data_IF_252158466275
#
_entry.id   IF_252158466275
#
_cell.length_a   1.000
_cell.length_b   1.000
_cell.length_c   1.000
_cell.angle_alpha   90.00
_cell.angle_beta   90.00
_cell.angle_gamma   90.00
#
_symmetry.space_group_name_H-M   'P 1'
#
loop_
_entity.id
_entity.type
_entity.pdbx_description
1 polymer ?
#
# COMPACT_ATOMS: atom_id res chain seq x y z
N UNK A 1 -10.47 2.04 20.84
CA UNK A 1 -10.93 1.60 22.21
C UNK A 1 -11.62 0.14 21.99
N UNK A 2 -10.40 -0.71 22.55
CA UNK A 2 -10.91 -2.06 23.11
C UNK A 2 -12.38 -2.06 23.67
N UNK A 3 -13.29 -2.35 23.53
CA UNK A 3 -14.24 -2.56 24.00
C UNK A 3 -14.16 -3.43 25.45
N UNK A 4 -14.43 -2.05 26.41
CA UNK A 4 -13.96 -3.01 28.11
C UNK A 4 -14.98 -3.48 28.29
N UNK A 5 -15.74 -4.02 28.17
CA UNK A 5 -17.44 -4.66 28.37
C UNK A 5 -17.19 -6.18 28.11
N UNK A 6 -16.55 -7.13 27.34
CA UNK A 6 -16.06 -7.70 26.86
C UNK A 6 -14.87 -8.51 27.84
N UNK A 7 -13.58 -7.98 28.06
CA UNK A 7 -13.08 -7.85 28.94
C UNK A 7 -13.43 -8.16 30.61
N UNK A 8 -14.42 -7.14 31.02
CA UNK A 8 -14.94 -7.48 32.52
C UNK A 8 -16.07 -8.59 32.16
N UNK A 9 -16.89 -9.01 31.44
CA UNK A 9 -17.33 -10.01 31.06
C UNK A 9 -16.52 -11.53 31.48
N UNK A 10 -16.01 -11.56 31.12
CA UNK A 10 -14.64 -12.78 31.13
C UNK A 10 -13.83 -12.53 32.52
N UNK A 11 -13.41 -11.54 32.48
CA UNK A 11 -13.29 -11.60 34.25
C UNK A 11 -13.95 -11.77 35.23
N UNK A 12 -15.38 -11.54 35.23
CA UNK A 12 -16.31 -11.96 36.32
C UNK A 12 -16.74 -13.14 36.12
N UNK A 13 -16.77 -14.02 34.69
CA UNK A 13 -17.08 -15.61 34.76
C UNK A 13 -15.40 -16.51 35.26
N UNK A 14 -14.47 -15.75 35.38
CA UNK A 14 -13.36 -16.28 35.61
C UNK A 14 -13.51 -16.45 36.82
N UNK A 15 -13.48 -15.28 37.82
CA UNK A 15 -13.83 -15.15 39.63
C UNK A 15 -14.50 -15.83 39.90
N UNK A 16 -15.59 -16.05 39.13
CA UNK A 16 -16.86 -17.09 39.86
C UNK A 16 -16.32 -18.46 40.08
N UNK A 17 -16.00 -19.08 38.69
CA UNK A 17 -15.33 -20.13 38.51
C UNK A 17 -14.41 -20.47 39.83
N UNK A 18 -13.65 -19.41 40.33
CA UNK A 18 -12.50 -19.40 41.28
C UNK A 18 -13.04 -19.45 43.03
N UNK A 19 -14.19 -18.80 43.13
CA UNK A 19 -15.17 -18.81 44.15
C UNK A 19 -15.71 -20.37 44.25
N UNK A 20 -16.10 -20.89 43.19
CA UNK A 20 -16.34 -22.48 43.60
C UNK A 20 -15.59 -23.19 43.87
N UNK A 21 -14.40 -23.47 42.91
CA UNK A 21 -13.25 -24.30 42.71
C UNK A 21 -12.51 -23.93 44.40
N UNK A 22 -12.17 -22.94 45.08
CA UNK A 22 -11.34 -23.14 46.16
C UNK A 22 -12.02 -23.59 47.10
N UNK A 23 -13.19 -23.39 48.04
CA UNK A 23 -13.66 -23.50 48.82
C UNK A 23 -14.23 -25.82 48.87
N UNK A 24 -14.54 -25.97 47.44
CA UNK A 24 -14.55 -26.90 46.99
C UNK A 24 -13.46 -28.02 47.37
N UNK A 25 -11.93 -27.16 46.51
CA UNK A 25 -10.33 -27.87 47.03
C UNK A 25 -10.13 -27.67 48.35
N UNK A 26 -10.73 -27.35 49.16
CA UNK A 26 -10.47 -27.21 50.97
C UNK A 26 -11.13 -28.16 51.27
N UNK A 27 -12.34 -28.15 51.22
CA UNK A 27 -12.96 -29.64 51.45
C UNK A 27 -13.00 -30.65 51.25
N UNK A 28 -11.97 -30.96 50.13
CA UNK A 28 -11.41 -32.27 49.56
C UNK A 28 -9.75 -32.43 50.62
N UNK A 29 -9.05 -31.40 50.55
CA UNK A 29 -8.07 -31.39 51.09
C UNK A 29 -8.37 -31.90 52.58
N UNK A 30 -9.72 -30.90 53.61
CA UNK A 30 -10.06 -31.94 54.86
C UNK A 30 -10.61 -32.38 54.90
N UNK A 31 -10.62 -33.48 53.71
CA UNK A 31 -11.28 -34.44 54.01
C UNK A 31 -12.76 -35.09 53.85
N UNK A 32 -13.21 -33.91 54.00
CA UNK A 32 -14.37 -33.11 53.84
C UNK A 32 -15.63 -33.15 52.53
N UNK A 33 -14.92 -33.67 51.76
CA UNK A 33 -15.97 -33.56 50.15
C UNK A 33 -16.28 -34.82 50.53
N UNK A 34 -17.92 -35.03 49.65
CA UNK A 34 -18.54 -36.25 49.03
C UNK A 34 -18.05 -36.22 48.16
N UNK A 35 -17.86 -35.27 46.97
CA UNK A 35 -17.58 -35.28 45.83
C UNK A 35 -16.22 -36.44 45.28
N UNK A 36 -15.34 -35.67 45.77
CA UNK A 36 -13.67 -36.39 45.41
C UNK A 36 -12.85 -37.26 47.15
N UNK A 37 -12.56 -38.01 47.09
CA UNK A 37 -11.75 -38.80 47.48
C UNK A 37 -10.20 -37.97 48.15
N UNK A 38 -10.13 -37.84 46.50
CA UNK A 38 -8.47 -37.28 46.30
C UNK A 38 -8.38 -36.19 45.69
N UNK A 39 -7.21 -35.01 46.04
CA UNK A 39 -7.44 -33.95 44.99
C UNK A 39 -6.79 -34.03 44.10
N UNK A 40 -6.31 -35.49 43.20
CA UNK A 40 -5.87 -35.56 41.83
C UNK A 40 -7.33 -35.67 41.24
N UNK A 41 -8.71 -36.38 41.50
CA UNK A 41 -9.61 -36.73 40.97
C UNK A 41 -10.34 -35.19 41.17
N UNK A 42 -10.19 -34.66 42.01
CA UNK A 42 -10.70 -32.93 41.78
C UNK A 42 -10.15 -32.32 40.41
N UNK A 43 -8.63 -32.25 40.10
CA UNK A 43 -8.21 -31.69 39.55
C UNK A 43 -8.41 -32.19 38.00
N UNK A 44 -8.64 -33.13 37.81
CA UNK A 44 -9.22 -34.03 36.60
C UNK A 44 -10.00 -33.43 36.41
N UNK A 45 -11.11 -33.73 37.26
CA UNK A 45 -12.87 -33.26 37.37
C UNK A 45 -12.83 -31.53 36.67
N UNK A 46 -12.19 -31.11 36.91
CA UNK A 46 -12.06 -29.51 36.56
C UNK A 46 -11.01 -28.86 35.61
N UNK A 47 -10.92 -30.40 34.82
CA UNK A 47 -9.74 -29.48 33.71
C UNK A 47 -8.37 -29.14 34.20
N UNK A 48 -7.95 -29.24 35.05
CA UNK A 48 -6.77 -28.20 35.73
C UNK A 48 -5.65 -29.57 36.31
N UNK A 49 -4.77 -28.64 36.10
CA UNK A 49 -3.51 -29.55 36.92
C UNK A 49 -3.12 -28.59 37.98
N UNK A 50 -2.24 -29.76 39.30
CA UNK A 50 -2.05 -29.01 40.40
C UNK A 50 -1.03 -28.46 40.43
N UNK A 51 0.06 -28.09 39.13
CA UNK A 51 1.26 -26.39 39.11
C UNK A 51 0.32 -25.32 39.22
N UNK A 52 -0.59 -25.56 38.35
CA UNK A 52 -1.72 -24.26 37.83
C UNK A 52 -2.52 -24.06 38.80
N UNK A 53 -3.35 -24.74 39.21
CA UNK A 53 -4.12 -24.39 40.53
C UNK A 53 -3.52 -24.07 41.53
N UNK A 54 -2.69 -24.82 42.16
CA UNK A 54 -1.75 -24.18 42.95
C UNK A 54 -0.64 -22.75 43.20
N UNK A 55 -0.45 -22.29 41.65
CA UNK A 55 0.37 -20.79 41.26
C UNK A 55 -0.84 -19.70 41.69
N UNK A 56 -2.16 -20.16 41.56
CA UNK A 56 -3.14 -19.21 41.63
C UNK A 56 -3.79 -18.79 43.13
N UNK A 57 -3.71 -20.37 43.70
CA UNK A 57 -4.34 -20.65 45.00
C UNK A 57 -3.72 -20.03 45.91
N UNK A 58 -2.00 -20.39 45.98
CA UNK A 58 -1.14 -19.80 47.31
C UNK A 58 -0.89 -17.91 46.95
N UNK A 59 -1.24 -17.41 45.64
CA UNK A 59 -0.59 -16.29 45.30
C UNK A 59 -2.61 -15.31 46.30
N UNK A 60 -3.53 -16.18 45.82
CA UNK A 60 -4.75 -15.45 46.37
C UNK A 60 -4.51 -15.74 47.91
N UNK A 61 -3.90 -16.80 48.36
CA UNK A 61 -3.80 -16.66 50.04
C UNK A 61 -2.71 -16.18 50.70
N UNK A 62 -1.61 -15.39 49.75
CA UNK A 62 -0.63 -14.64 50.33
C UNK A 62 -1.50 -12.76 50.47
N UNK A 63 -2.61 -12.17 49.49
CA UNK A 63 -2.75 -11.58 49.18
C UNK A 63 -4.36 -10.87 49.34
N UNK A 64 -5.01 -12.25 49.59
CA UNK A 64 -6.56 -12.18 50.05
C UNK A 64 -7.50 -11.54 48.60
N UNK A 65 -6.41 -11.30 48.00
CA UNK A 65 -7.29 -9.78 46.95
C UNK A 65 -7.54 -11.43 45.73
N UNK A 66 -9.02 -10.94 45.26
CA UNK A 66 -9.49 -11.86 44.32
C UNK A 66 -8.70 -11.17 42.65
N UNK A 67 -8.31 -10.60 42.44
CA UNK A 67 -7.65 -10.19 41.21
C UNK A 67 -6.49 -10.72 41.06
N UNK A 68 -6.00 -11.35 42.01
CA UNK A 68 -4.64 -12.60 42.42
C UNK A 68 -4.88 -13.95 41.82
N UNK A 69 -6.44 -14.09 41.45
CA UNK A 69 -6.88 -15.16 40.82
C UNK A 69 -6.89 -15.28 39.55
N UNK A 70 -7.05 -14.07 38.55
CA UNK A 70 -6.59 -13.41 37.32
C UNK A 70 -5.65 -14.01 36.58
N UNK A 71 -5.90 -14.22 35.49
CA UNK A 71 -4.49 -14.95 34.69
C UNK A 71 -3.76 -13.44 34.57
N UNK A 72 -2.61 -13.20 34.59
CA UNK A 72 -1.77 -12.04 34.29
C UNK A 72 -1.73 -11.97 32.56
N UNK A 73 -1.65 -11.30 32.34
CA UNK A 73 -1.14 -10.70 30.90
C UNK A 73 0.01 -11.48 30.45
N UNK A 74 -0.15 -12.43 29.67
CA UNK A 74 1.23 -13.18 28.73
C UNK A 74 1.29 -11.23 28.37
N UNK A 75 3.37 -11.32 28.31
CA UNK A 75 4.64 -10.46 27.59
C UNK A 75 5.26 -9.51 28.43
N UNK A 76 6.26 -9.41 27.75
CA UNK A 76 7.19 -8.55 28.43
C UNK A 76 6.41 -7.18 29.11
N UNK A 77 6.65 -6.57 30.36
CA UNK A 77 6.56 -5.69 31.20
C UNK A 77 7.26 -4.37 31.10
N UNK A 78 6.64 -4.30 29.60
CA UNK A 78 6.63 -3.06 28.70
C UNK A 78 7.31 -1.76 29.42
N UNK A 79 6.10 -1.80 30.85
CA UNK A 79 5.85 -0.54 31.60
C UNK A 79 7.07 -0.24 32.55
N UNK A 80 7.96 -1.49 32.51
CA UNK A 80 9.42 -1.25 33.15
C UNK A 80 10.90 -1.30 32.15
N UNK A 81 10.63 -1.64 31.21
CA UNK A 81 11.24 -1.04 30.12
C UNK A 81 11.68 -0.20 29.34
N UNK A 82 11.05 1.32 29.80
CA UNK A 82 11.02 2.56 29.24
C UNK A 82 12.74 2.93 29.07
N UNK A 83 12.86 3.43 27.96
CA UNK A 83 14.12 4.11 27.51
C UNK A 83 14.37 5.11 28.68
N UNK A 84 15.43 4.78 28.76
CA UNK A 84 16.30 6.71 29.63
C UNK A 84 15.06 7.37 29.51
N UNK A 85 15.23 8.15 30.84
CA UNK A 85 14.57 9.50 30.89
C UNK A 85 15.22 10.56 29.41
N UNK A 86 14.16 11.02 28.86
CA UNK A 86 15.06 11.78 27.73
C UNK A 86 14.58 11.64 26.03
N UNK A 87 15.32 10.39 26.04
CA UNK A 87 15.24 10.06 24.49
C UNK A 87 14.04 9.90 24.10
N UNK A 88 12.71 9.67 24.70
CA UNK A 88 11.98 9.92 23.60
C UNK A 88 11.34 11.23 23.56
N UNK A 89 11.70 12.10 24.05
CA UNK A 89 11.51 13.78 23.38
C UNK A 89 12.56 14.12 22.73
N UNK A 90 13.71 13.25 22.24
CA UNK A 90 14.53 13.72 21.42
C UNK A 90 13.96 13.44 20.06
N UNK A 91 13.42 11.83 20.20
CA UNK A 91 12.92 11.14 19.13
C UNK A 91 11.52 12.09 18.49
N UNK A 92 11.56 12.74 19.40
CA UNK A 92 9.77 13.56 19.11
C UNK A 92 10.67 14.35 18.13
N UNK A 93 11.63 15.43 19.05
CA UNK A 93 12.45 16.55 18.47
C UNK A 93 12.73 16.30 16.88
N UNK A 94 13.66 15.37 16.78
CA UNK A 94 14.21 14.90 15.76
C UNK A 94 13.21 14.47 14.80
N UNK A 95 11.96 13.91 14.97
CA UNK A 95 10.87 13.57 14.05
C UNK A 95 10.15 14.29 13.60
N UNK A 96 9.75 16.08 14.95
CA UNK A 96 9.13 17.34 14.00
C UNK A 96 9.89 17.74 13.20
N UNK A 97 11.33 17.39 13.00
CA UNK A 97 12.77 18.42 12.17
C UNK A 97 12.52 17.15 10.81
N UNK A 98 11.47 16.66 10.80
CA UNK A 98 10.89 16.12 9.76
C UNK A 98 11.68 14.20 9.08
N UNK A 99 12.75 13.94 10.40
CA UNK A 99 13.92 12.60 10.46
C UNK A 99 12.99 11.46 10.20
N UNK A 100 13.79 10.40 9.28
CA UNK A 100 12.48 9.69 9.75
C UNK A 100 13.42 8.19 10.67
N UNK A 101 13.05 7.27 10.63
CA UNK A 101 13.69 6.09 11.96
C UNK A 101 15.05 6.17 11.91
N UNK A 102 15.85 5.97 10.74
CA UNK A 102 17.04 5.62 10.54
C UNK A 102 17.91 6.92 10.77
N UNK A 103 17.62 8.40 10.17
CA UNK A 103 17.99 9.40 10.50
C UNK A 103 17.99 9.44 11.96
N UNK A 104 17.04 9.58 12.50
CA UNK A 104 16.71 9.72 14.54
C UNK A 104 18.08 8.43 14.83
N UNK A 105 18.07 7.43 14.51
CA UNK A 105 18.67 6.25 15.17
C UNK A 105 20.39 6.57 14.69
N UNK A 106 20.70 7.34 13.33
CA UNK A 106 22.00 8.40 12.75
C UNK A 106 22.21 9.10 14.13
N UNK A 107 21.33 9.99 13.72
CA UNK A 107 21.78 11.35 14.84
C UNK A 107 21.71 11.40 16.34
N UNK A 108 21.00 10.48 17.12
CA UNK A 108 21.15 9.83 18.23
C UNK A 108 22.35 9.15 19.01
N UNK A 109 23.26 8.22 17.92
CA UNK A 109 24.50 7.56 17.96
C UNK A 109 25.55 8.21 17.70
N UNK A 110 25.83 9.76 17.22
CA UNK A 110 26.96 11.04 17.55
C UNK A 110 26.37 12.06 18.60
N UNK A 111 25.45 11.29 19.86
CA UNK A 111 24.95 11.90 21.39
C UNK A 111 25.32 11.10 22.24
N UNK A 112 24.75 9.58 22.05
CA UNK A 112 24.62 8.65 23.41
C UNK A 112 25.26 7.28 23.37
N UNK A 113 25.84 6.77 24.20
CA UNK A 113 25.86 5.56 24.43
C UNK A 113 25.13 4.73 24.34
N UNK A 114 24.21 4.40 24.45
CA UNK A 114 23.24 3.90 24.52
C UNK A 114 21.78 3.75 23.93
N UNK A 115 22.04 3.34 22.66
CA UNK A 115 21.00 3.86 21.25
C UNK A 115 19.73 2.47 20.85
N UNK A 116 18.81 3.36 20.79
CA UNK A 116 17.98 3.01 20.72
C UNK A 116 17.71 1.83 19.09
N UNK A 117 17.12 0.80 19.21
CA UNK A 117 17.31 0.34 17.97
C UNK A 117 15.65 1.32 16.63
N UNK A 118 16.35 1.09 15.43
CA UNK A 118 14.97 2.01 14.46
C UNK A 118 13.80 1.26 14.61
N UNK A 119 13.98 0.14 15.35
CA UNK A 119 12.07 -0.56 16.03
C UNK A 119 11.66 0.05 16.96
N UNK A 120 12.81 0.24 17.93
CA UNK A 120 12.22 0.78 19.13
C UNK A 120 11.81 2.15 18.96
N UNK A 121 12.38 2.84 17.81
CA UNK A 121 12.37 4.66 17.52
C UNK A 121 10.84 4.43 17.13
N UNK A 122 10.73 3.78 16.36
CA UNK A 122 9.31 3.78 15.31
C UNK A 122 8.52 3.13 16.87
N UNK A 123 8.26 2.25 17.48
CA UNK A 123 7.50 2.01 18.62
C UNK A 123 7.10 3.70 19.47
N UNK A 124 8.09 4.05 19.59
CA UNK A 124 7.94 5.55 20.45
C UNK A 124 6.90 6.15 19.67
N UNK A 125 7.61 6.70 18.12
CA UNK A 125 7.09 7.13 17.12
C UNK A 125 5.60 7.10 16.97
N UNK A 126 5.50 5.69 17.46
CA UNK A 126 3.65 4.84 17.19
C UNK A 126 3.06 5.41 18.45
N UNK A 127 3.61 5.69 19.21
CA UNK A 127 2.94 5.93 20.83
C UNK A 127 2.81 7.28 21.06
N UNK A 128 3.73 8.51 20.20
CA UNK A 128 3.17 9.75 20.09
C UNK A 128 2.18 9.60 19.07
N UNK A 129 1.70 9.27 18.26
CA UNK A 129 0.82 9.09 16.79
C UNK A 129 1.86 9.70 16.05
N UNK A 130 2.90 9.76 15.77
CA UNK A 130 4.07 10.38 15.10
C UNK A 130 4.64 9.50 13.82
N UNK A 131 4.41 8.18 13.79
CA UNK A 131 4.99 6.90 13.01
C UNK A 131 4.36 7.31 11.44
N UNK A 132 3.29 8.48 10.71
CA UNK A 132 2.99 8.22 9.98
C UNK A 132 3.67 10.21 9.59
N UNK A 133 4.83 10.15 8.42
CA UNK A 133 4.58 12.04 8.20
C UNK A 133 3.77 12.32 7.61
N UNK A 134 3.72 13.83 8.46
CA UNK A 134 2.71 14.41 7.68
C UNK A 134 2.36 15.29 6.59
N UNK A 135 1.68 15.29 5.71
CA UNK A 135 2.19 15.84 4.49
C UNK A 135 2.76 17.06 3.97
N UNK A 136 2.97 17.85 5.19
CA UNK A 136 3.89 19.27 5.35
C UNK A 136 5.49 18.66 5.40
N UNK A 137 5.58 17.35 6.15
CA UNK A 137 6.81 17.04 6.32
C UNK A 137 7.05 16.24 5.53
N UNK A 138 6.57 15.61 4.15
CA UNK A 138 7.02 15.57 2.53
C UNK A 138 7.12 16.46 2.08
N UNK A 139 9.10 16.54 1.65
CA UNK A 139 9.70 17.40 0.58
C UNK A 139 8.90 17.02 -0.20
N UNK A 140 8.59 18.48 -0.78
CA UNK A 140 7.74 18.71 -2.24
C UNK A 140 8.13 17.87 -2.81
N UNK A 141 7.86 16.38 -3.70
CA UNK A 141 8.68 15.46 -4.79
C UNK A 141 8.26 16.13 -5.61
N UNK A 142 9.47 16.97 -6.54
CA UNK A 142 9.02 17.72 -7.72
C UNK A 142 8.29 16.79 -8.84
N UNK A 143 7.29 17.42 -8.83
CA UNK A 143 5.76 16.37 -9.81
C UNK A 143 6.66 17.08 -11.25
N UNK A 144 6.04 16.12 -11.91
CA UNK A 144 6.24 16.73 -13.57
C UNK A 144 4.74 17.50 -13.95
N UNK A 145 4.79 18.67 -14.17
CA UNK A 145 3.53 19.65 -13.96
C UNK A 145 3.86 20.25 -15.51
N UNK A 146 3.08 19.25 -16.27
CA UNK A 146 2.94 19.86 -17.71
C UNK A 146 1.42 20.92 -17.94
N UNK A 147 1.86 21.83 -18.11
CA UNK A 147 0.89 23.15 -18.39
C UNK A 147 0.19 22.93 -19.87
N UNK A 148 0.68 22.39 -21.03
CA UNK A 148 0.79 22.11 -22.23
C UNK A 148 0.45 21.11 -22.67
N UNK A 149 -0.67 21.02 -23.55
CA UNK A 149 -0.76 19.57 -24.19
C UNK A 149 -0.26 19.04 -25.02
N UNK A 150 0.18 17.91 -25.17
CA UNK A 150 0.85 16.95 -25.65
C UNK A 150 2.88 17.41 -25.53
N UNK A 151 3.03 18.12 -24.16
CA UNK A 151 4.21 18.69 -23.91
C UNK A 151 4.83 17.26 -23.37
N UNK A 152 4.39 16.08 -23.35
CA UNK A 152 5.06 14.99 -22.51
C UNK A 152 3.90 13.77 -22.59
N UNK A 153 3.78 12.83 -23.12
CA UNK A 153 3.69 11.45 -23.19
C UNK A 153 4.18 10.60 -21.97
N UNK A 154 3.53 9.61 -21.54
CA UNK A 154 4.07 8.97 -20.57
C UNK A 154 3.51 7.52 -21.25
N UNK A 155 4.53 6.34 -21.32
CA UNK A 155 4.78 5.34 -22.36
C UNK A 155 5.00 4.11 -21.01
N UNK A 156 4.28 3.16 -20.93
CA UNK A 156 4.10 2.15 -20.48
C UNK A 156 3.82 0.81 -19.99
N UNK A 157 4.44 -0.38 -19.89
CA UNK A 157 4.21 -1.51 -20.52
C UNK A 157 3.34 -2.55 -19.09
N UNK A 158 2.25 -3.31 -18.82
CA UNK A 158 2.20 -3.73 -17.88
C UNK A 158 1.55 -5.25 -18.34
N UNK A 159 1.93 -6.16 -17.51
CA UNK A 159 1.54 -7.85 -18.00
C UNK A 159 0.24 -7.97 -17.34
N UNK A 160 -0.69 -8.58 -18.20
CA UNK A 160 -2.07 -9.11 -17.64
C UNK A 160 -1.79 -10.41 -16.39
N UNK A 161 -2.54 -10.02 -16.16
CA UNK A 161 -2.68 -11.92 -15.24
C UNK A 161 -3.40 -12.82 -16.08
N UNK A 162 -2.94 -14.32 -16.16
CA UNK A 162 -3.83 -15.43 -17.12
C UNK A 162 -5.18 -15.45 -16.11
N UNK A 163 -5.79 -15.52 -15.11
CA UNK A 163 -6.36 -15.85 -14.27
C UNK A 163 -7.52 -14.81 -14.00
N UNK A 164 -7.51 -14.14 -14.74
CA UNK A 164 -8.52 -12.90 -15.77
C UNK A 164 -9.34 -13.18 -16.99
N UNK A 165 -8.94 -14.11 -17.82
CA UNK A 165 -9.59 -15.13 -18.74
C UNK A 165 -9.95 -16.69 -18.51
N UNK A 166 -10.80 -16.91 -18.94
CA UNK A 166 -11.62 -18.18 -19.10
C UNK A 166 -10.88 -19.11 -19.84
N UNK A 167 -10.74 -18.49 -21.11
CA UNK A 167 -9.46 -19.08 -22.20
C UNK A 167 -8.54 -18.03 -22.25
N UNK A 168 -7.51 -18.53 -21.61
CA UNK A 168 -6.25 -17.66 -21.49
C UNK A 168 -5.60 -18.08 -22.88
N UNK A 169 -4.77 -16.75 -23.28
CA UNK A 169 -4.05 -16.57 -24.41
C UNK A 169 -3.02 -17.38 -24.50
N UNK A 170 -2.79 -18.15 -25.46
CA UNK A 170 -1.16 -19.14 -25.52
C UNK A 170 -0.17 -18.52 -25.15
N UNK A 171 0.47 -16.91 -25.43
CA UNK A 171 1.48 -16.51 -24.82
C UNK A 171 0.54 -15.66 -24.02
N UNK A 172 1.98 -14.65 -22.98
CA UNK A 172 1.66 -13.42 -22.42
C UNK A 172 1.15 -12.64 -22.65
N UNK A 173 0.17 -11.94 -22.70
CA UNK A 173 -0.48 -10.76 -22.86
C UNK A 173 0.03 -9.43 -21.84
N UNK A 174 0.03 -8.79 -22.56
CA UNK A 174 0.38 -7.35 -21.81
C UNK A 174 -0.49 -6.16 -22.43
N UNK A 175 -0.86 -4.86 -21.80
CA UNK A 175 -1.49 -3.84 -22.36
C UNK A 175 -0.06 -2.33 -22.51
N UNK A 176 0.11 -1.87 -23.51
CA UNK A 176 0.68 -0.63 -23.54
C UNK A 176 0.12 0.21 -23.42
N UNK A 177 0.14 0.91 -22.56
CA UNK A 177 -0.67 2.56 -22.21
C UNK A 177 0.22 3.84 -22.86
N UNK A 178 -0.45 4.91 -23.41
CA UNK A 178 0.27 6.26 -23.33
C UNK A 178 -0.85 7.03 -22.84
N UNK A 179 -0.07 7.98 -22.11
CA UNK A 179 -1.01 8.87 -21.40
C UNK A 179 -0.57 10.52 -21.51
N UNK A 180 -1.15 11.10 -21.76
CA UNK A 180 -0.94 12.74 -21.79
C UNK A 180 -0.43 13.65 -20.35
N UNK A 181 0.43 13.66 -20.18
CA UNK A 181 1.14 14.15 -18.71
C UNK A 181 0.32 15.78 -18.30
N UNK A 182 -0.49 16.47 -18.96
CA UNK A 182 -1.00 18.12 -19.12
C UNK A 182 -2.88 17.25 -18.80
N UNK A 183 -3.38 16.59 -19.67
CA UNK A 183 -4.73 16.54 -19.90
C UNK A 183 -4.80 15.43 -19.48
N UNK A 184 -4.61 14.30 -19.36
CA UNK A 184 -4.74 12.72 -18.59
C UNK A 184 -5.44 12.08 -19.93
N UNK A 185 -5.61 12.76 -20.99
CA UNK A 185 -6.05 12.05 -22.30
C UNK A 185 -4.86 10.46 -22.69
N UNK A 186 -5.77 9.53 -22.71
CA UNK A 186 -5.24 8.08 -22.38
C UNK A 186 -5.82 7.19 -23.66
N UNK A 187 -4.48 6.23 -24.15
CA UNK A 187 -5.11 5.23 -24.49
C UNK A 187 -4.13 4.27 -24.10
N UNK A 188 -4.72 2.95 -24.74
CA UNK A 188 -3.98 1.40 -24.32
C UNK A 188 -4.06 0.52 -25.06
N UNK A 189 -3.22 -0.57 -26.17
CA UNK A 189 -3.39 -1.11 -26.57
C UNK A 189 -3.18 -2.51 -25.79
N UNK A 190 -3.48 -3.60 -26.05
CA UNK A 190 -3.12 -5.06 -26.04
C UNK A 190 -2.12 -5.66 -26.88
N UNK A 191 -0.86 -6.28 -26.57
CA UNK A 191 0.08 -7.15 -27.28
C UNK A 191 0.13 -8.12 -26.25
N UNK A 192 0.71 -9.31 -27.35
CA UNK A 192 0.86 -11.05 -26.81
C UNK A 192 2.41 -10.69 -26.87
N UNK A 193 3.10 -9.94 -27.24
CA UNK A 193 4.70 -9.56 -26.83
C UNK A 193 5.73 -8.57 -26.74
N UNK A 194 6.19 -8.70 -25.40
CA UNK A 194 7.04 -7.30 -24.94
C UNK A 194 8.30 -6.82 -25.76
N UNK A 195 8.21 -7.46 -27.28
CA UNK A 195 9.57 -7.23 -28.15
C UNK A 195 9.13 -5.77 -28.55
N UNK A 196 10.45 -5.08 -29.08
CA UNK A 196 10.13 -4.11 -29.59
C UNK A 196 9.14 -3.33 -30.54
N UNK A 197 9.51 -3.96 -31.81
CA UNK A 197 8.61 -3.79 -32.81
C UNK A 197 6.81 -4.29 -32.27
N UNK A 198 6.54 -5.08 -32.02
CA UNK A 198 4.70 -5.46 -31.16
C UNK A 198 4.63 -4.04 -30.87
N UNK A 199 5.57 -3.23 -29.45
CA UNK A 199 5.33 -2.37 -28.86
C UNK A 199 5.75 -0.78 -29.66
N UNK A 200 6.07 -0.58 -30.33
CA UNK A 200 6.37 -0.17 -30.97
C UNK A 200 4.83 0.38 -32.20
N UNK A 201 4.47 -0.63 -32.86
CA UNK A 201 3.02 -0.44 -33.62
C UNK A 201 2.52 0.03 -33.04
N UNK A 202 1.99 -0.95 -31.29
CA UNK A 202 1.00 -0.29 -30.63
C UNK A 202 1.21 1.19 -30.33
N UNK A 203 2.03 1.28 -29.86
CA UNK A 203 2.76 2.98 -29.47
C UNK A 203 1.86 3.69 -30.60
N UNK A 204 2.74 3.31 -31.99
CA UNK A 204 2.03 4.45 -32.96
C UNK A 204 1.19 4.32 -33.64
N UNK A 205 -0.21 3.44 -33.58
CA UNK A 205 -1.60 3.43 -33.20
C UNK A 205 -2.07 3.91 -32.07
N UNK A 206 -1.20 4.00 -31.02
CA UNK A 206 -2.28 4.88 -29.76
C UNK A 206 -1.68 6.54 -30.18
N UNK A 207 -0.66 7.09 -30.36
CA UNK A 207 0.16 8.23 -30.86
C UNK A 207 -1.24 8.78 -31.40
N UNK A 208 -1.64 7.65 -32.92
CA UNK A 208 -2.15 8.41 -34.22
C UNK A 208 -3.75 8.12 -33.75
N UNK A 209 -4.31 7.47 -32.57
CA UNK A 209 -5.69 7.53 -32.65
C UNK A 209 -5.31 8.60 -31.43
N UNK A 210 -4.84 9.30 -30.55
CA UNK A 210 -5.19 10.44 -29.48
C UNK A 210 -5.14 11.42 -30.56
N UNK A 211 -4.31 11.78 -31.90
CA UNK A 211 -3.99 12.81 -32.62
C UNK A 211 -5.08 12.77 -33.35
N UNK A 212 -5.74 11.69 -34.53
CA UNK A 212 -6.71 11.89 -34.90
C UNK A 212 -8.47 12.35 -33.72
N UNK A 213 -8.22 11.71 -33.10
CA UNK A 213 -9.48 12.01 -31.99
C UNK A 213 -9.73 12.95 -31.09
N UNK A 214 -8.42 13.42 -31.23
CA UNK A 214 -8.08 14.89 -29.70
C UNK A 214 -7.66 15.73 -30.12
N UNK A 215 -6.95 15.42 -31.16
CA UNK A 215 -6.36 16.68 -32.03
C UNK A 215 -4.49 16.48 -30.80
N UNK A 216 -4.25 15.28 -30.25
CA UNK A 216 -3.38 15.64 -29.40
C UNK A 216 -1.83 15.23 -30.30
N UNK A 217 -1.04 16.03 -30.25
CA UNK A 217 0.33 16.37 -30.72
C UNK A 217 1.68 16.10 -29.80
N UNK A 218 2.59 15.07 -29.85
CA UNK A 218 3.54 15.03 -28.11
C UNK A 218 4.68 15.28 -28.98
N UNK A 219 5.11 16.29 -27.96
CA UNK A 219 6.85 16.89 -28.67
C UNK A 219 7.64 15.80 -27.98
N UNK A 220 7.42 15.57 -26.28
CA UNK A 220 7.98 14.53 -25.79
C UNK A 220 7.84 13.09 -25.51
N UNK A 221 8.07 12.02 -25.26
CA UNK A 221 7.15 10.49 -24.90
C UNK A 221 8.30 10.29 -23.23
N UNK A 222 8.35 9.64 -22.75
CA UNK A 222 8.75 9.19 -21.52
C UNK A 222 8.33 7.94 -21.24
N UNK A 223 9.37 7.16 -21.14
CA UNK A 223 9.58 5.74 -20.79
C UNK A 223 10.51 5.22 -19.42
N UNK A 224 10.05 4.12 -19.45
CA UNK A 224 10.98 3.75 -18.34
C UNK A 224 12.64 2.77 -19.57
N UNK A 225 12.98 2.21 -19.02
CA UNK A 225 14.66 2.09 -19.70
C UNK A 225 14.44 0.55 -19.78
N UNK A 226 12.63 0.07 -20.31
CA UNK A 226 12.68 -1.28 -20.58
C UNK A 226 13.18 -1.65 -22.40
N UNK A 227 13.62 -3.06 -22.40
CA UNK A 227 14.07 -3.51 -23.26
C UNK A 227 13.36 -3.18 -24.56
N UNK A 228 12.11 -3.21 -24.20
CA UNK A 228 10.84 -2.83 -25.49
C UNK A 228 10.78 -1.43 -25.60
N UNK A 229 11.25 -0.66 -25.10
CA UNK A 229 11.55 0.81 -25.64
C UNK A 229 12.80 1.56 -25.88
N UNK A 230 13.95 1.05 -25.04
CA UNK A 230 14.94 1.20 -25.32
C UNK A 230 16.13 0.09 -25.55
N UNK A 231 17.21 0.86 -26.32
CA UNK A 231 18.82 -0.36 -26.81
C UNK A 231 19.76 0.38 -25.77
N UNK A 232 20.05 -0.23 -24.83
CA UNK A 232 21.44 0.13 -24.26
C UNK A 232 22.91 0.34 -25.31
N UNK A 233 22.84 -0.37 -26.26
CA UNK A 233 24.01 -0.46 -27.18
C UNK A 233 24.35 -0.44 -28.25
N UNK A 234 22.54 0.12 -28.92
CA UNK A 234 22.37 0.60 -29.92
C UNK A 234 21.29 1.47 -29.64
N UNK A 235 20.80 3.04 -29.73
CA UNK A 235 19.67 3.66 -29.61
C UNK A 235 19.42 3.47 -30.86
N UNK A 236 20.14 3.84 -31.83
CA UNK A 236 19.69 4.40 -33.24
C UNK A 236 19.31 3.46 -34.02
N UNK A 237 19.34 1.95 -33.62
CA UNK A 237 18.72 1.12 -34.36
C UNK A 237 17.97 0.13 -33.55
N UNK A 238 17.57 1.15 -32.49
CA UNK A 238 16.11 0.21 -31.83
C UNK A 238 14.77 1.16 -32.42
N UNK A 239 13.93 -0.09 -33.06
CA UNK A 239 12.79 0.61 -33.15
C UNK A 239 12.14 1.29 -32.80
N UNK A 240 11.98 1.36 -31.72
CA UNK A 240 11.08 2.21 -31.12
C UNK A 240 11.55 3.68 -30.93
N UNK A 241 12.97 3.65 -30.66
CA UNK A 241 13.75 5.24 -31.20
C UNK A 241 13.65 5.83 -32.34
N UNK A 242 13.42 4.65 -33.55
CA UNK A 242 13.25 5.19 -35.07
C UNK A 242 12.29 5.59 -35.37
N UNK A 243 10.90 4.97 -35.01
CA UNK A 243 9.43 6.01 -35.03
C UNK A 243 9.39 6.70 -34.19
N UNK A 244 9.69 6.92 -33.02
CA UNK A 244 10.00 8.43 -32.43
C UNK A 244 10.63 9.87 -32.69
N UNK A 245 11.76 9.12 -33.31
CA UNK A 245 12.42 10.48 -34.26
C UNK A 245 12.08 10.44 -35.44
N UNK A 246 11.87 9.46 -36.69
CA UNK A 246 10.84 10.12 -37.92
C UNK A 246 9.50 10.58 -37.61
N UNK A 247 9.14 10.60 -36.02
CA UNK A 247 7.71 11.19 -35.58
C UNK A 247 8.23 12.82 -35.11
N UNK A 248 9.59 12.92 -35.17
CA UNK A 248 10.21 14.50 -34.62
C UNK A 248 9.76 14.38 -33.00
N UNK A 249 9.55 13.21 -32.46
CA UNK A 249 9.02 13.45 -30.95
C UNK A 249 10.24 12.87 -29.88
N UNK A 250 10.69 13.50 -29.17
CA UNK A 250 11.75 13.67 -28.37
C UNK A 250 11.29 12.37 -27.07
N UNK A 251 12.21 11.13 -27.26
CA UNK A 251 12.93 10.26 -26.50
C UNK A 251 12.86 10.99 -25.36
N UNK A 252 12.78 10.72 -23.92
CA UNK A 252 13.06 10.76 -22.66
C UNK A 252 12.89 9.51 -21.65
N UNK A 253 14.26 9.22 -20.55
CA UNK A 253 14.04 8.06 -20.26
C UNK A 253 13.90 8.44 -18.60
N UNK A 254 13.29 7.67 -17.90
CA UNK A 254 13.11 7.55 -16.48
C UNK A 254 14.59 7.78 -15.92
N UNK A 255 14.91 8.48 -14.64
CA UNK A 255 16.71 8.19 -14.35
C UNK A 255 16.40 7.42 -13.04
N UNK A 256 17.29 6.26 -13.19
CA UNK A 256 16.91 5.01 -11.97
C UNK A 256 16.83 5.81 -10.95
N UNK A 257 16.50 4.78 -10.19
CA UNK A 257 16.24 5.23 -8.86
C UNK A 257 15.59 6.37 -8.60
N UNK A 258 14.59 6.96 -9.42
CA UNK A 258 13.35 7.58 -9.29
C UNK A 258 12.18 7.43 -10.09
N UNK A 259 11.63 6.51 -9.02
CA UNK A 259 10.02 5.78 -9.92
C UNK A 259 8.81 7.04 -10.22
N UNK A 260 9.02 7.89 -9.49
CA UNK A 260 8.09 9.09 -8.86
C UNK A 260 7.84 10.03 -10.42
N UNK A 261 8.82 9.82 -11.79
CA UNK A 261 8.77 10.40 -12.88
C UNK A 261 7.42 9.95 -13.83
N UNK A 262 7.07 8.52 -13.42
CA UNK A 262 5.95 7.76 -14.04
C UNK A 262 4.56 7.72 -13.32
N UNK A 263 4.86 8.34 -12.62
CA UNK A 263 3.53 8.10 -11.30
C UNK A 263 2.01 8.52 -11.58
N UNK A 264 1.70 8.74 -13.38
CA UNK A 264 1.03 9.29 -14.10
C UNK A 264 0.45 8.41 -14.71
N UNK A 265 1.12 7.71 -15.31
CA UNK A 265 1.47 5.92 -16.16
C UNK A 265 0.92 5.09 -14.93
N UNK A 266 1.37 4.85 -13.46
CA UNK A 266 1.13 4.26 -12.65
C UNK A 266 -0.16 4.64 -11.73
N UNK A 267 -0.79 5.87 -11.75
CA UNK A 267 -2.19 6.07 -11.34
C UNK A 267 -3.16 5.68 -12.45
N UNK A 268 -2.63 5.65 -13.83
CA UNK A 268 -3.55 5.26 -14.73
C UNK A 268 -3.86 3.57 -14.87
N UNK A 269 -2.79 2.93 -14.38
CA UNK A 269 -2.76 1.83 -14.11
C UNK A 269 -3.59 1.29 -13.08
N UNK A 270 -3.60 1.55 -12.09
CA UNK A 270 -4.34 1.69 -10.86
C UNK A 270 -5.85 2.06 -11.18
N UNK A 271 -6.51 3.00 -11.67
CA UNK A 271 -7.44 3.46 -12.15
C UNK A 271 -7.95 2.29 -13.18
N UNK A 272 -7.53 1.87 -14.25
CA UNK A 272 -7.74 0.70 -14.88
C UNK A 272 -8.05 -0.95 -14.06
N UNK A 273 -6.64 -1.02 -13.04
CA UNK A 273 -7.17 -2.03 -12.57
C UNK A 273 -8.53 -2.34 -11.82
N UNK A 274 -8.41 -0.98 -11.15
CA UNK A 274 -10.00 -0.82 -10.32
C UNK A 274 -11.13 -0.79 -11.22
N UNK A 275 -11.22 -0.53 -12.40
CA UNK A 275 -12.34 -0.08 -12.95
C UNK A 275 -12.95 -1.00 -14.16
N UNK A 276 -11.73 -2.06 -14.28
CA UNK A 276 -12.34 -2.82 -15.19
C UNK A 276 -11.54 -4.40 -15.36
N UNK A 277 -10.04 -4.07 -14.03
CA UNK A 277 -10.07 -6.13 -14.12
C UNK A 277 -10.29 -6.30 -12.71
N UNK A 278 -10.17 -5.47 -11.99
CA UNK A 278 -10.64 -6.02 -10.49
C UNK A 278 -12.01 -6.84 -10.33
N UNK A 279 -11.57 -8.03 -9.91
CA UNK A 279 -12.91 -8.65 -10.16
C UNK A 279 -13.95 -9.72 -11.24
N UNK A 280 -13.04 -8.62 -12.26
CA UNK A 280 -13.93 -8.88 -13.99
C UNK A 280 -13.15 -10.56 -14.26
N UNK A 281 -14.28 -11.18 -14.85
CA UNK A 281 -13.53 -12.29 -15.80
C UNK A 281 -13.82 -12.02 -17.18
N UNK A 282 -12.81 -12.62 -18.39
CA UNK A 282 -13.14 -11.85 -19.80
C UNK A 282 -12.80 -13.40 -20.48
N UNK A 283 -13.97 -13.89 -21.30
CA UNK A 283 -13.69 -15.04 -22.30
C UNK A 283 -12.52 -15.38 -22.27
N UNK A 284 -12.31 -14.25 -23.79
CA UNK A 284 -10.48 -14.59 -23.72
C UNK A 284 -9.69 -13.14 -24.38
N UNK A 285 -8.91 -12.85 -25.05
CA UNK A 285 -8.24 -12.01 -25.20
C UNK A 285 -8.78 -10.55 -25.45
N UNK A 286 -9.61 -11.07 -26.39
CA UNK A 286 -10.78 -10.18 -27.63
C UNK A 286 -11.65 -9.41 -26.92
N UNK A 287 -12.39 -10.17 -25.97
CA UNK A 287 -13.26 -9.56 -25.01
C UNK A 287 -12.93 -8.85 -24.36
N UNK A 288 -11.53 -9.28 -23.47
CA UNK A 288 -10.86 -7.84 -22.91
C UNK A 288 -10.54 -6.64 -24.05
N UNK A 289 -9.72 -6.82 -24.60
CA UNK A 289 -9.61 -6.07 -25.55
C UNK A 289 -11.02 -4.94 -26.10
N UNK A 290 -11.91 -5.22 -26.16
CA UNK A 290 -13.31 -4.62 -26.81
C UNK A 290 -13.71 -3.85 -25.61
N UNK A 291 -13.99 -4.53 -24.55
CA UNK A 291 -14.00 -3.93 -22.93
C UNK A 291 -13.24 -2.45 -22.47
N UNK A 292 -11.55 -2.39 -22.79
CA UNK A 292 -10.67 -1.93 -23.09
C UNK A 292 -10.86 -0.85 -23.69
N UNK A 293 -10.99 -1.07 -24.46
CA UNK A 293 -11.88 0.11 -26.04
C UNK A 293 -12.57 0.76 -25.32
N UNK A 294 -13.99 -0.05 -25.14
CA UNK A 294 -15.10 0.68 -24.60
C UNK A 294 -14.66 2.04 -23.11
N UNK A 295 -13.63 1.26 -22.17
CA UNK A 295 -13.34 1.40 -21.18
C UNK A 295 -12.94 3.10 -21.50
N UNK A 296 -11.70 3.02 -22.64
CA UNK A 296 -10.93 4.52 -22.75
C UNK A 296 -11.86 4.95 -23.45
N UNK A 297 -12.99 4.92 -24.14
CA UNK A 297 -13.92 5.92 -24.55
C UNK A 297 -14.71 6.69 -23.14
N UNK A 298 -14.90 6.00 -22.38
CA UNK A 298 -15.84 6.53 -21.33
C UNK A 298 -14.66 7.28 -20.30
N UNK A 299 -13.07 6.61 -20.21
CA UNK A 299 -12.46 7.16 -19.44
C UNK A 299 -11.82 8.42 -20.25
N UNK A 300 -11.69 8.89 -21.05
CA UNK A 300 -11.35 9.97 -21.81
C UNK A 300 -12.46 11.22 -22.08
N UNK A 301 -14.08 10.87 -21.93
CA UNK A 301 -15.14 11.50 -22.33
C UNK A 301 -16.01 11.58 -21.13
N UNK A 302 -15.92 10.82 -20.05
CA UNK A 302 -16.65 10.68 -19.47
C UNK A 302 -16.58 10.40 -17.90
N UNK A 303 -15.42 10.34 -18.00
CA UNK A 303 -15.05 10.10 -16.42
C UNK A 303 -14.34 11.02 -15.54
N UNK A 304 -15.01 11.42 -14.78
CA UNK A 304 -14.35 12.64 -13.94
C UNK A 304 -12.94 12.63 -13.43
N UNK A 305 -12.15 13.67 -13.24
CA UNK A 305 -11.01 13.39 -12.78
C UNK A 305 -10.38 14.58 -11.50
N UNK A 306 -10.05 13.84 -10.53
CA UNK A 306 -9.60 15.00 -9.35
C UNK A 306 -8.60 15.99 -9.57
N UNK A 307 -7.78 15.44 -10.57
CA UNK A 307 -6.38 16.17 -10.89
C UNK A 307 -6.89 17.13 -11.92
N UNK A 308 -7.98 17.19 -12.15
CA UNK A 308 -8.68 18.20 -13.40
C UNK A 308 -9.54 18.85 -12.83
N UNK A 309 -9.66 19.05 -11.95
CA UNK A 309 -11.09 19.81 -10.99
C UNK A 309 -12.07 19.30 -11.12
N UNK A 310 -12.12 17.84 -11.74
CA UNK A 310 -13.59 17.23 -11.69
C UNK A 310 -14.00 17.19 -13.23
N UNK A 311 -12.76 17.83 -14.52
CA UNK A 311 -13.28 17.89 -15.64
C UNK A 311 -13.03 16.39 -16.19
N UNK A 312 -13.48 16.17 -17.24
CA UNK A 312 -12.72 14.78 -18.20
C UNK A 312 -11.73 14.97 -18.89
N UNK A 313 -10.88 14.29 -19.23
CA UNK A 313 -9.62 14.21 -19.85
C UNK A 313 -9.91 15.70 -21.21
N UNK A 314 -10.77 15.12 -22.01
CA UNK A 314 -11.31 15.77 -23.12
C UNK A 314 -12.02 17.67 -22.56
N UNK A 315 -12.82 17.35 -21.91
CA UNK A 315 -13.17 18.50 -21.90
C UNK A 315 -12.06 19.62 -21.19
N UNK A 316 -10.94 19.16 -20.32
CA UNK A 316 -9.96 19.69 -19.68
C UNK A 316 -9.10 20.11 -21.01
N UNK A 317 -8.81 19.32 -22.31
CA UNK A 317 -8.30 19.33 -23.33
C UNK A 317 -8.44 20.15 -23.75
N UNK A 318 -9.82 20.39 -24.37
CA UNK A 318 -10.69 21.81 -25.15
C UNK A 318 -10.23 22.99 -24.44
N UNK A 319 -10.72 23.09 -23.01
CA UNK A 319 -10.29 24.47 -22.50
C UNK A 319 -9.17 24.88 -22.29
N UNK A 320 -7.56 23.50 -22.67
CA UNK A 320 -6.09 24.32 -23.15
C UNK A 320 -6.63 24.69 -24.48
N UNK A 321 -7.13 24.02 -25.59
CA UNK A 321 -6.72 24.74 -27.00
C UNK A 321 -7.62 26.16 -27.50
N UNK A 322 -8.55 26.21 -26.56
CA UNK A 322 -9.56 27.73 -26.60
C UNK A 322 -8.51 28.91 -26.65
N UNK A 323 -8.11 29.80 -27.07
CA UNK A 323 -7.56 31.10 -26.80
C UNK A 323 -8.12 31.46 -25.84
N UNK A 324 -7.64 31.83 -24.81
CA UNK A 324 -7.71 32.96 -23.70
C UNK A 324 -8.67 34.19 -24.18
N UNK A 325 -9.88 34.06 -24.14
CA UNK A 325 -10.80 35.53 -24.47
C UNK A 325 -10.15 36.35 -23.43
N UNK A 326 -9.70 37.08 -23.37
CA UNK A 326 -9.33 38.09 -22.90
C UNK A 326 -10.92 38.77 -22.34
N UNK A 327 -10.77 39.06 -21.04
CA UNK A 327 -12.14 39.53 -20.09
C UNK A 327 -11.76 40.57 -20.47
N UNK A 328 -12.15 41.88 -21.88
CA UNK A 328 -12.49 42.55 -21.25
C UNK A 328 -13.13 43.30 -20.34
#
# INVERSE_FOLDING_TARGET
MRDNSYDRTIERNYLQKWRFLIPEYEAVKAGRSEAFRRVGDFYRHHGTCSQTFRKYYNRYLRSGAEADLLPQRRGPKWRERREPEGIEAEIVACRQRGMNRYEIHAALRERRDTLPSPSTIYRVLKRYQLNRRTPAMREEKRRIIKDKLGELGHVDLQQLSRDIFLAPPPATAYIVSLIDSCSRLAWAEVVTSKKALPVMFRTLKMINTLNVTYGLVFAEILSDNGSEFASRNSPEEHPFEAMLLELGIKHRYTRPYRPQTNGKVERFWRTLDDDVIEGATFDNLDHFANELFEYLIYYNNHRPHQALGGQTPKDFALTKTQPIQSAN
#
